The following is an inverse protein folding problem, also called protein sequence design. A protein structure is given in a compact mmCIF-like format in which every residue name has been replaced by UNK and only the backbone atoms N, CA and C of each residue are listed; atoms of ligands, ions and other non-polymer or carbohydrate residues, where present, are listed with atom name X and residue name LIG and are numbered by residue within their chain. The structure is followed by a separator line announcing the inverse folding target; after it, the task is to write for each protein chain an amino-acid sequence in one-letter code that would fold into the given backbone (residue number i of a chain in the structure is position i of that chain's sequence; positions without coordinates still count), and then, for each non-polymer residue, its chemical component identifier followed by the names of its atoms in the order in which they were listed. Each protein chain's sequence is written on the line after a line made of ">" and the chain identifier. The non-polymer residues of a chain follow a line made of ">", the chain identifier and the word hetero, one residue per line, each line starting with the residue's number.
data_IF_975774003626
#
_entry.id   IF_975774003626
#
_cell.length_a   1.000
_cell.length_b   1.000
_cell.length_c   1.000
_cell.angle_alpha   90.00
_cell.angle_beta   90.00
_cell.angle_gamma   90.00
#
_symmetry.space_group_name_H-M   'P 1'
#
loop_
_entity.id
_entity.type
_entity.pdbx_description
1 polymer ?
#
# COMPACT_ATOMS: atom_id res chain seq x y z
N UNK A 1 -29.07 -42.18 -20.14
CA UNK A 1 -28.85 -41.02 -19.93
C UNK A 1 -28.30 -40.56 -21.38
N UNK A 2 -28.31 -39.50 -21.62
CA UNK A 2 -28.02 -38.97 -23.27
C UNK A 2 -26.93 -38.01 -23.13
N UNK A 3 -25.63 -38.14 -23.63
CA UNK A 3 -24.25 -37.33 -23.42
C UNK A 3 -24.26 -36.05 -23.17
N UNK A 4 -25.06 -35.79 -23.97
CA UNK A 4 -25.82 -33.61 -24.05
C UNK A 4 -26.58 -33.79 -22.40
N UNK A 5 -27.04 -34.61 -21.75
CA UNK A 5 -27.46 -34.06 -20.10
C UNK A 5 -26.61 -34.40 -19.20
N UNK A 6 -25.36 -35.29 -19.36
CA UNK A 6 -24.13 -35.39 -19.02
C UNK A 6 -23.42 -34.64 -18.86
N UNK A 7 -22.71 -34.06 -19.77
CA UNK A 7 -22.22 -32.80 -20.04
C UNK A 7 -23.12 -31.27 -19.27
N UNK A 8 -24.55 -31.12 -19.35
CA UNK A 8 -24.91 -30.14 -18.75
C UNK A 8 -24.74 -30.43 -17.66
N UNK A 9 -24.51 -31.04 -16.84
CA UNK A 9 -25.01 -31.78 -15.31
C UNK A 9 -24.00 -31.07 -14.83
N UNK A 10 -22.74 -32.20 -15.41
CA UNK A 10 -21.05 -31.71 -15.04
C UNK A 10 -20.87 -30.26 -15.30
N UNK A 11 -21.07 -29.73 -16.42
CA UNK A 11 -20.31 -28.03 -16.49
C UNK A 11 -21.58 -27.18 -15.41
N UNK A 12 -22.66 -27.42 -14.78
CA UNK A 12 -23.76 -26.82 -14.04
C UNK A 12 -23.06 -26.91 -12.79
N UNK A 13 -22.39 -28.68 -12.32
CA UNK A 13 -21.57 -29.03 -10.93
C UNK A 13 -20.29 -28.22 -10.87
N UNK A 14 -19.54 -27.98 -11.99
CA UNK A 14 -18.43 -27.10 -12.07
C UNK A 14 -17.97 -25.61 -11.63
N UNK A 15 -19.63 -25.03 -12.31
CA UNK A 15 -19.66 -23.62 -12.29
C UNK A 15 -20.69 -23.50 -11.09
N UNK A 16 -20.90 -24.51 -10.49
CA UNK A 16 -21.91 -24.70 -8.55
C UNK A 16 -20.91 -24.26 -7.57
N UNK A 17 -19.49 -25.32 -7.99
CA UNK A 17 -18.74 -25.02 -6.69
C UNK A 17 -18.49 -23.84 -6.40
N UNK A 18 -17.89 -23.76 -7.31
CA UNK A 18 -16.47 -22.18 -7.55
C UNK A 18 -17.94 -20.99 -7.43
N UNK A 19 -18.70 -21.00 -8.19
CA UNK A 19 -19.55 -20.05 -8.18
C UNK A 19 -20.16 -19.40 -7.02
N UNK A 20 -20.77 -20.49 -6.29
CA UNK A 20 -21.24 -20.34 -4.84
C UNK A 20 -20.25 -20.09 -3.85
N UNK A 21 -19.11 -20.16 -3.75
CA UNK A 21 -18.46 -19.80 -2.89
C UNK A 21 -18.27 -18.44 -3.23
N UNK A 22 -17.83 -17.73 -4.53
CA UNK A 22 -17.88 -16.02 -5.20
C UNK A 22 -19.17 -15.67 -4.72
N UNK A 23 -20.34 -16.04 -5.33
CA UNK A 23 -21.96 -15.70 -5.07
C UNK A 23 -22.63 -15.21 -3.41
N UNK A 24 -21.22 -16.47 -2.79
CA UNK A 24 -21.97 -16.26 -1.23
C UNK A 24 -20.63 -14.80 -0.22
N UNK A 25 -19.57 -15.11 -1.28
CA UNK A 25 -18.68 -14.20 -0.45
C UNK A 25 -19.02 -12.75 -1.23
N UNK A 26 -19.75 -12.77 -2.31
CA UNK A 26 -20.58 -11.04 -2.76
C UNK A 26 -21.69 -11.00 -2.56
N UNK A 27 -22.13 -12.21 -1.60
CA UNK A 27 -23.88 -12.26 -0.80
C UNK A 27 -23.73 -11.73 0.43
N UNK A 28 -22.66 -12.06 1.34
CA UNK A 28 -22.20 -11.49 2.59
C UNK A 28 -21.69 -9.86 2.19
N UNK A 29 -20.95 -9.83 1.44
CA UNK A 29 -20.44 -8.78 0.89
C UNK A 29 -21.66 -7.60 0.77
N UNK A 30 -22.17 -7.81 -0.44
CA UNK A 30 -23.66 -7.27 0.09
C UNK A 30 -24.56 -6.82 0.98
N UNK A 31 -24.84 -7.64 1.50
CA UNK A 31 -25.65 -8.08 3.10
C UNK A 31 -25.06 -7.14 3.91
N UNK A 32 -23.63 -6.89 4.32
CA UNK A 32 -23.13 -6.02 5.32
C UNK A 32 -23.20 -4.72 4.74
N UNK A 33 -22.83 -4.57 2.89
CA UNK A 33 -23.16 -3.25 2.52
C UNK A 33 -24.56 -2.99 2.49
N UNK A 34 -25.84 -3.80 2.50
CA UNK A 34 -27.08 -3.59 2.45
C UNK A 34 -27.34 -3.31 4.43
N UNK A 35 -27.05 -3.69 5.34
CA UNK A 35 -27.22 -3.00 6.63
C UNK A 35 -26.62 -1.86 6.84
N UNK A 36 -25.99 -1.17 6.13
CA UNK A 36 -25.18 -0.34 6.76
C UNK A 36 -26.06 0.99 6.09
N UNK A 37 -27.21 0.82 5.86
CA UNK A 37 -28.38 1.81 5.45
C UNK A 37 -28.85 2.49 6.36
N UNK A 38 -28.11 2.80 7.59
CA UNK A 38 -28.46 3.68 8.55
C UNK A 38 -27.88 5.12 8.25
N UNK A 39 -28.07 6.56 9.69
CA UNK A 39 -27.21 7.49 9.62
C UNK A 39 -25.45 6.85 9.39
N UNK A 40 -24.81 7.35 8.59
CA UNK A 40 -23.32 7.28 8.40
C UNK A 40 -22.91 7.05 9.94
N UNK A 41 -22.40 5.79 10.36
CA UNK A 41 -21.93 5.31 11.60
C UNK A 41 -20.20 5.58 11.54
N UNK A 42 -19.97 6.72 10.65
CA UNK A 42 -18.68 7.90 10.78
C UNK A 42 -19.01 8.73 10.91
N UNK A 43 -18.60 9.61 12.13
CA UNK A 43 -18.59 11.11 12.22
C UNK A 43 -17.65 11.56 11.92
N UNK A 44 -16.15 10.62 12.34
CA UNK A 44 -14.80 11.26 11.99
C UNK A 44 -14.61 11.27 10.50
N UNK A 45 -13.12 11.82 10.33
CA UNK A 45 -12.29 11.83 8.87
C UNK A 45 -10.72 10.66 9.07
N UNK A 46 -10.98 9.65 8.27
CA UNK A 46 -9.47 8.60 8.18
C UNK A 46 -9.27 9.25 6.80
N UNK A 47 -7.88 8.82 6.80
CA UNK A 47 -7.20 8.51 5.05
C UNK A 47 -6.19 7.74 5.80
N UNK A 48 -5.89 6.55 4.60
CA UNK A 48 -5.02 5.47 4.40
C UNK A 48 -4.31 6.04 3.15
N UNK A 49 -2.68 5.95 3.36
CA UNK A 49 -1.53 6.65 2.08
C UNK A 49 -1.03 5.38 2.11
N UNK A 50 -0.65 4.36 1.06
CA UNK A 50 -0.30 3.64 0.37
C UNK A 50 1.31 4.56 -0.64
N UNK A 51 2.14 4.23 -0.14
CA UNK A 51 3.60 4.51 -1.03
C UNK A 51 4.50 3.05 -1.34
N UNK A 52 3.86 2.65 -2.27
CA UNK A 52 4.43 1.60 -3.05
C UNK A 52 5.64 1.91 -3.40
N UNK A 53 6.53 1.08 -2.92
CA UNK A 53 8.06 1.36 -3.70
C UNK A 53 7.87 0.10 -4.63
N UNK A 54 8.15 0.02 -5.60
CA UNK A 54 8.13 -0.82 -6.93
C UNK A 54 9.63 -1.55 -7.05
N UNK A 55 9.74 -2.25 -7.45
CA UNK A 55 11.15 -3.36 -7.41
C UNK A 55 11.98 -4.14 -6.44
N UNK A 56 11.48 -3.87 -5.12
CA UNK A 56 11.58 -4.98 -4.09
C UNK A 56 12.69 -3.98 -3.43
N UNK A 57 12.42 -3.14 -2.09
CA UNK A 57 13.03 -2.16 -1.81
C UNK A 57 14.15 -3.04 -0.72
N UNK A 58 15.32 -3.00 -0.95
CA UNK A 58 16.75 -3.68 -0.13
C UNK A 58 16.06 -3.06 1.52
N UNK A 59 15.84 -3.03 1.88
CA UNK A 59 15.49 -3.09 3.74
C UNK A 59 16.20 -3.20 4.58
N UNK A 60 17.33 -4.17 4.02
CA UNK A 60 18.16 -4.62 5.14
C UNK A 60 19.35 -3.80 4.81
N UNK A 61 19.65 -2.62 3.97
CA UNK A 61 19.99 -1.47 3.88
C UNK A 61 19.79 -0.24 4.07
N UNK A 62 17.86 -0.34 4.66
CA UNK A 62 17.31 0.92 4.71
C UNK A 62 17.15 1.43 6.17
N UNK A 63 17.57 -0.29 7.21
CA UNK A 63 16.96 -0.33 8.98
C UNK A 63 18.33 -1.47 9.24
N UNK A 64 19.38 -0.57 9.25
CA UNK A 64 20.86 -1.86 9.56
C UNK A 64 20.86 -1.87 11.22
N UNK A 65 21.29 -2.98 11.84
CA UNK A 65 21.18 -2.91 12.87
C UNK A 65 22.77 -2.27 13.53
N UNK A 66 22.86 -2.12 15.05
CA UNK A 66 24.50 -0.55 14.66
C UNK A 66 24.70 -0.78 15.74
N UNK A 67 24.48 -1.91 17.03
CA UNK A 67 25.22 -2.47 18.14
C UNK A 67 26.17 -3.57 17.72
N UNK A 68 27.24 -3.63 18.15
CA UNK A 68 28.66 -4.05 17.55
C UNK A 68 28.51 -5.57 17.46
N UNK A 69 27.15 -6.41 17.73
CA UNK A 69 27.30 -7.92 17.96
C UNK A 69 26.30 -7.91 16.64
N UNK A 70 25.01 -7.45 16.43
CA UNK A 70 24.31 -7.65 15.25
C UNK A 70 24.66 -6.86 14.30
N UNK A 71 25.27 -5.71 14.36
CA UNK A 71 26.10 -5.26 13.28
C UNK A 71 27.18 -6.21 12.75
N UNK A 72 28.10 -6.97 13.17
CA UNK A 72 28.78 -7.58 12.79
C UNK A 72 28.27 -8.94 12.09
N UNK A 73 27.32 -9.60 12.68
CA UNK A 73 26.37 -10.55 11.73
C UNK A 73 25.97 -9.76 10.33
N UNK A 74 25.69 -8.82 10.21
CA UNK A 74 24.83 -8.07 9.18
C UNK A 74 25.91 -8.16 8.66
N UNK A 75 27.54 -7.22 8.87
CA UNK A 75 28.25 -6.83 8.22
C UNK A 75 29.00 -7.83 7.14
N UNK A 76 28.96 -9.37 7.60
CA UNK A 76 29.30 -10.51 7.27
C UNK A 76 28.41 -10.91 6.50
N UNK A 77 26.86 -10.95 6.80
CA UNK A 77 26.14 -11.60 5.47
C UNK A 77 26.33 -10.73 4.39
N UNK A 78 26.26 -9.52 4.50
CA UNK A 78 25.78 -8.26 3.56
C UNK A 78 27.33 -8.20 2.29
N UNK A 79 28.90 -8.15 3.04
CA UNK A 79 29.71 -8.40 2.36
C UNK A 79 30.22 -7.05 1.54
N UNK A 80 30.06 -7.34 0.65
CA UNK A 80 30.36 -5.63 -0.27
C UNK A 80 29.26 -5.06 -0.07
N UNK A 81 27.94 -5.09 0.17
CA UNK A 81 27.38 -4.38 0.23
C UNK A 81 26.81 -3.69 1.92
N UNK A 82 27.44 -3.96 2.70
CA UNK A 82 27.34 -3.25 4.08
C UNK A 82 27.46 -2.02 4.30
N UNK A 83 26.40 -1.26 4.79
CA UNK A 83 26.62 0.30 4.80
C UNK A 83 27.57 0.40 6.05
N UNK A 84 28.07 1.44 6.43
CA UNK A 84 29.37 1.89 6.89
C UNK A 84 28.58 1.49 8.49
N UNK A 85 28.74 1.42 9.71
CA UNK A 85 28.13 1.42 10.74
C UNK A 85 27.97 2.76 11.57
N UNK A 86 28.89 3.39 11.40
CA UNK A 86 29.30 5.17 11.67
C UNK A 86 28.22 6.10 11.31
N UNK A 87 28.10 5.94 9.99
CA UNK A 87 27.15 6.68 8.86
C UNK A 87 25.46 6.24 9.45
N UNK A 88 24.84 5.09 9.89
CA UNK A 88 24.07 5.24 10.59
C UNK A 88 23.42 5.99 11.51
N UNK A 89 22.26 6.20 11.17
CA UNK A 89 21.03 7.43 11.84
C UNK A 89 20.61 6.79 12.85
N UNK A 90 20.65 6.75 14.19
CA UNK A 90 19.87 5.89 15.25
C UNK A 90 18.62 6.21 15.01
N UNK A 91 18.03 5.00 15.58
CA UNK A 91 16.79 5.02 15.73
C UNK A 91 16.37 4.70 17.33
N UNK A 92 15.71 6.22 18.04
CA UNK A 92 16.07 6.21 19.50
C UNK A 92 14.48 5.22 19.79
N UNK A 93 14.28 3.99 19.94
CA UNK A 93 13.11 3.17 20.78
C UNK A 93 12.54 3.88 21.85
N UNK A 94 11.05 4.14 22.15
CA UNK A 94 10.22 4.62 23.29
C UNK A 94 10.35 3.33 24.07
N UNK A 95 10.09 3.10 25.51
CA UNK A 95 10.34 2.61 26.54
C UNK A 95 9.82 1.41 26.00
N UNK A 96 10.04 0.15 26.07
CA UNK A 96 9.13 -1.34 25.74
C UNK A 96 9.06 -1.16 23.83
N UNK A 97 9.27 -0.22 23.52
CA UNK A 97 9.65 -0.30 22.08
C UNK A 97 10.49 -0.46 21.33
N UNK A 98 11.34 -1.05 22.04
CA UNK A 98 12.93 -2.16 21.08
C UNK A 98 12.18 -2.86 20.18
N UNK A 99 13.65 -3.53 19.73
CA UNK A 99 13.36 -4.56 18.28
C UNK A 99 13.01 -5.71 19.00
N UNK A 100 12.63 -6.80 18.42
CA UNK A 100 12.82 -7.84 19.73
C UNK A 100 13.58 -8.98 19.40
N UNK A 101 14.82 -8.58 18.52
CA UNK A 101 16.22 -9.60 18.67
C UNK A 101 17.15 -8.37 19.68
N UNK A 102 16.60 -7.79 20.75
CA UNK A 102 17.42 -6.45 21.14
C UNK A 102 18.21 -5.95 20.85
N UNK A 103 18.63 -6.08 19.52
CA UNK A 103 19.39 -5.10 18.54
C UNK A 103 19.09 -3.39 18.52
N UNK A 104 19.99 -3.05 18.64
CA UNK A 104 19.91 -0.99 18.22
C UNK A 104 20.20 -1.18 16.66
N UNK A 105 19.01 -0.58 15.83
CA UNK A 105 18.79 0.13 14.46
C UNK A 105 19.33 1.38 14.36
N UNK A 106 19.35 1.49 13.25
CA UNK A 106 19.61 2.92 12.59
C UNK A 106 19.12 3.01 11.08
N UNK A 107 18.91 4.34 10.16
CA UNK A 107 18.53 4.23 9.09
C UNK A 107 19.94 4.49 7.81
N UNK A 108 19.62 4.35 6.98
CA UNK A 108 20.86 4.44 5.67
C UNK A 108 21.39 6.20 5.83
N UNK A 109 22.38 6.79 6.17
CA UNK A 109 22.90 8.09 6.22
C UNK A 109 22.31 8.47 5.22
N UNK A 110 22.60 8.41 4.34
CA UNK A 110 22.62 8.55 2.68
C UNK A 110 23.31 9.77 2.40
N UNK A 111 24.41 9.70 2.37
CA UNK A 111 25.68 11.17 1.99
C UNK A 111 25.89 11.30 0.24
N UNK A 112 25.23 11.67 -0.61
CA UNK A 112 25.83 12.00 -2.03
C UNK A 112 26.40 13.37 -1.39
N UNK A 113 27.32 14.14 -2.42
CA UNK A 113 27.72 15.28 -2.49
C UNK A 113 26.62 16.75 -3.16
N UNK A 114 25.29 16.45 -3.27
CA UNK A 114 24.20 17.08 -3.30
C UNK A 114 23.11 17.36 -2.15
N UNK A 115 23.72 17.77 -1.33
CA UNK A 115 22.61 18.30 0.51
C UNK A 115 21.61 17.64 0.68
N UNK A 116 21.61 16.25 -0.19
CA UNK A 116 20.07 15.42 0.07
C UNK A 116 20.45 14.68 1.78
N UNK A 117 19.69 15.38 2.76
CA UNK A 117 19.00 15.24 4.54
C UNK A 117 18.54 13.43 4.35
N UNK A 118 19.70 12.76 3.36
CA UNK A 118 19.38 11.17 4.02
C UNK A 118 18.15 11.05 4.32
N UNK A 119 18.31 9.92 5.33
CA UNK A 119 16.90 9.19 5.68
C UNK A 119 16.51 10.50 7.09
N UNK A 120 16.89 11.32 7.41
CA UNK A 120 16.79 11.90 8.87
C UNK A 120 15.82 12.44 8.97
N UNK A 121 14.74 12.31 8.15
CA UNK A 121 13.64 13.24 8.51
C UNK A 121 12.66 12.03 8.82
N UNK A 122 12.60 10.85 8.26
CA UNK A 122 12.17 9.81 8.86
C UNK A 122 12.65 8.90 10.31
N UNK A 123 13.97 9.19 10.40
CA UNK A 123 14.65 9.35 11.83
C UNK A 123 14.23 9.54 12.56
N UNK A 124 13.67 11.18 12.30
CA UNK A 124 13.08 12.37 13.34
C UNK A 124 11.54 11.93 13.66
N UNK A 125 10.74 11.59 12.68
CA UNK A 125 9.66 11.26 12.70
C UNK A 125 9.52 9.63 13.86
N UNK A 126 10.81 8.94 13.46
CA UNK A 126 10.53 7.47 14.35
C UNK A 126 10.63 7.92 16.15
N UNK A 127 11.81 8.96 15.99
CA UNK A 127 12.37 9.35 17.11
C UNK A 127 11.33 9.92 17.74
N UNK A 128 10.26 11.29 17.24
CA UNK A 128 9.09 11.51 18.19
C UNK A 128 7.99 10.91 18.45
N UNK A 129 8.35 9.56 17.85
CA UNK A 129 6.99 8.70 18.48
C UNK A 129 5.97 9.03 17.42
N UNK A 130 6.10 9.60 15.88
CA UNK A 130 5.44 9.63 14.48
C UNK A 130 5.50 8.81 13.88
N UNK A 131 6.46 8.03 13.92
CA UNK A 131 6.58 6.62 13.02
C UNK A 131 6.86 5.43 13.75
N UNK A 132 6.41 4.35 12.72
CA UNK A 132 6.81 2.73 13.42
C UNK A 132 7.56 1.97 12.60
N UNK A 133 8.34 1.54 12.42
CA UNK A 133 8.83 0.48 12.18
C UNK A 133 8.23 -1.21 11.84
N UNK A 134 7.55 -1.99 11.16
CA UNK A 134 7.14 -3.27 10.99
C UNK A 134 8.44 -3.84 10.29
N UNK A 135 8.70 -4.82 11.32
CA UNK A 135 9.72 -6.00 10.82
C UNK A 135 9.76 -7.17 10.27
N UNK A 136 10.14 -7.31 8.91
CA UNK A 136 10.38 -8.56 8.22
C UNK A 136 8.61 -9.03 8.13
N UNK A 137 8.04 -8.11 6.97
CA UNK A 137 6.78 -8.22 6.64
C UNK A 137 7.19 -8.73 5.23
N UNK A 138 5.52 -9.47 4.89
CA UNK A 138 6.06 -10.19 3.78
C UNK A 138 4.76 -11.36 3.31
N UNK A 139 4.87 -11.62 2.05
CA UNK A 139 3.21 -12.54 1.77
C UNK A 139 3.83 -13.49 2.22
N UNK A 140 2.72 -14.60 2.63
CA UNK A 140 2.57 -15.12 3.89
C UNK A 140 1.15 -16.20 3.65
N UNK A 141 0.82 -17.21 3.30
CA UNK A 141 -0.34 -17.70 3.52
C UNK A 141 -0.66 -18.22 4.62
N UNK A 142 0.15 -18.84 5.56
CA UNK A 142 0.22 -19.15 7.55
C UNK A 142 2.10 -18.98 7.49
N UNK A 143 2.08 -19.25 8.64
CA UNK A 143 3.49 -18.71 9.58
C UNK A 143 4.33 -20.18 8.99
N UNK A 144 5.55 -19.85 8.48
CA UNK A 144 6.65 -20.81 7.82
C UNK A 144 7.93 -20.95 7.94
N UNK A 145 8.11 -21.91 8.51
CA UNK A 145 9.99 -22.60 8.91
C UNK A 145 10.29 -22.31 7.98
N UNK A 146 11.97 -22.62 8.19
CA UNK A 146 12.69 -22.75 6.92
C UNK A 146 12.24 -24.47 6.66
N UNK A 147 12.18 -25.33 7.56
CA UNK A 147 11.79 -26.74 7.08
C UNK A 147 10.44 -26.66 6.47
N UNK A 148 9.68 -25.88 6.73
CA UNK A 148 8.12 -26.02 6.13
C UNK A 148 8.55 -25.92 4.50
N UNK A 149 9.41 -24.73 4.47
CA UNK A 149 9.30 -24.22 3.12
C UNK A 149 10.74 -25.23 2.52
N UNK A 150 11.51 -25.66 2.94
CA UNK A 150 12.49 -26.64 1.96
C UNK A 150 11.82 -27.94 1.87
N UNK A 151 10.93 -28.49 2.48
CA UNK A 151 10.22 -29.69 2.66
C UNK A 151 8.56 -29.33 2.19
N UNK A 152 8.48 -28.28 1.52
CA UNK A 152 6.75 -28.16 0.97
C UNK A 152 5.45 -28.88 2.14
N UNK A 153 5.94 -28.29 3.35
CA UNK A 153 4.83 -29.04 4.29
C UNK A 153 3.56 -27.91 4.32
N UNK A 154 4.09 -26.73 4.06
CA UNK A 154 2.88 -25.47 3.72
C UNK A 154 2.45 -25.23 2.80
N UNK A 155 0.90 -24.57 2.19
CA UNK A 155 0.92 -23.79 1.26
C UNK A 155 2.03 -22.37 1.34
N UNK A 156 2.45 -22.30 0.35
CA UNK A 156 3.37 -20.81 -0.09
C UNK A 156 2.58 -19.78 -0.98
N UNK A 157 2.75 -18.70 -1.01
CA UNK A 157 2.18 -17.60 -1.97
C UNK A 157 3.19 -18.40 -3.36
N UNK A 158 2.10 -17.56 -4.64
CA UNK A 158 2.32 -18.58 -5.60
C UNK A 158 3.68 -17.33 -6.49
N UNK A 159 4.65 -18.07 -7.14
CA UNK A 159 5.39 -17.61 -7.58
C UNK A 159 6.48 -16.59 -7.17
N UNK A 160 6.74 -17.09 -5.74
CA UNK A 160 7.84 -16.28 -5.01
C UNK A 160 9.11 -15.30 -5.98
N UNK A 161 9.33 -14.33 -5.23
CA UNK A 161 10.32 -13.51 -5.94
C UNK A 161 10.22 -13.38 -7.46
N UNK A 162 8.80 -13.42 -7.85
CA UNK A 162 8.06 -12.85 -9.32
C UNK A 162 7.64 -11.12 -8.72
N UNK A 163 7.79 -10.60 -9.65
CA UNK A 163 7.38 -9.17 -9.43
C UNK A 163 6.23 -9.05 -9.51
N UNK A 164 5.57 -9.71 -10.55
CA UNK A 164 4.15 -9.42 -11.13
C UNK A 164 3.42 -9.89 -10.02
N UNK A 165 3.83 -11.61 -9.90
CA UNK A 165 2.73 -12.12 -8.48
C UNK A 165 3.18 -11.87 -7.37
N UNK A 166 3.82 -11.08 -6.80
CA UNK A 166 4.23 -10.66 -5.73
C UNK A 166 3.75 -9.52 -5.63
N UNK A 167 3.54 -8.26 -6.14
CA UNK A 167 3.36 -6.82 -6.15
C UNK A 167 1.54 -7.16 -6.25
N UNK A 168 1.52 -8.38 -6.86
CA UNK A 168 -0.20 -8.71 -6.77
C UNK A 168 -0.83 -9.19 -5.48
N UNK A 169 0.23 -9.95 -5.26
CA UNK A 169 -0.46 -10.81 -3.73
C UNK A 169 -0.43 -9.82 -2.73
N UNK A 170 0.25 -8.54 -2.57
CA UNK A 170 0.27 -7.16 -1.41
C UNK A 170 -0.38 -6.66 -1.77
N UNK A 171 -1.07 -6.44 -3.06
CA UNK A 171 -2.56 -5.63 -3.26
C UNK A 171 -3.28 -6.28 -2.99
N UNK A 172 -3.68 -7.82 -3.04
CA UNK A 172 -5.03 -8.76 -3.33
C UNK A 172 -4.88 -9.50 -1.90
N UNK A 173 -3.90 -9.83 -1.53
CA UNK A 173 -4.16 -10.71 -0.31
C UNK A 173 -4.94 -12.04 -0.51
N UNK A 174 -4.93 -12.81 -1.43
CA UNK A 174 -5.68 -13.83 -1.77
C UNK A 174 -4.99 -14.58 -2.97
N UNK A 175 -4.98 -15.71 -2.62
CA UNK A 175 -4.84 -16.32 -4.12
C UNK A 175 -5.90 -17.52 -4.87
N UNK A 176 -5.78 -17.27 -5.71
CA UNK A 176 -6.60 -18.17 -6.94
C UNK A 176 -7.49 -17.22 -7.67
N UNK A 177 -9.16 -18.16 -7.73
CA UNK A 177 -10.01 -17.19 -8.29
C UNK A 177 -10.48 -15.95 -7.36
N UNK A 178 -10.27 -14.81 -7.85
CA UNK A 178 -10.28 -13.65 -7.08
C UNK A 178 -9.25 -12.60 -6.94
N UNK A 179 -8.67 -12.75 -7.87
CA UNK A 179 -7.08 -12.04 -7.87
C UNK A 179 -7.64 -10.49 -8.49
N UNK A 180 -8.57 -10.47 -8.57
CA UNK A 180 -9.07 -9.29 -9.71
C UNK A 180 -9.43 -8.13 -8.82
N UNK A 181 -9.24 -7.80 -7.47
CA UNK A 181 -9.78 -7.32 -6.42
C UNK A 181 -8.64 -7.10 -5.09
N UNK A 182 -8.51 -5.35 -4.74
CA UNK A 182 -7.45 -5.24 -4.07
C UNK A 182 -7.98 -5.04 -2.52
N UNK A 183 -7.17 -5.24 -1.67
CA UNK A 183 -7.65 -5.31 -0.59
C UNK A 183 -8.09 -3.98 0.17
N UNK A 184 -7.76 -3.22 -0.16
CA UNK A 184 -8.57 -2.01 -0.47
C UNK A 184 -9.63 -1.61 -1.30
N UNK A 185 -9.86 -2.21 -2.33
CA UNK A 185 -11.03 -1.79 -2.90
C UNK A 185 -11.99 -2.84 -1.80
N UNK A 186 -11.58 -4.10 -1.70
CA UNK A 186 -13.14 -4.25 -1.16
C UNK A 186 -13.30 -3.84 0.70
N UNK A 187 -12.54 -2.77 0.92
CA UNK A 187 -12.80 -2.10 2.00
C UNK A 187 -13.73 -1.21 1.63
N UNK A 188 -13.04 -0.20 0.35
CA UNK A 188 -14.36 0.62 -0.33
C UNK A 188 -15.52 0.05 -0.50
N UNK A 189 -15.66 -0.89 -0.77
CA UNK A 189 -17.01 -1.82 -1.23
C UNK A 189 -17.63 -1.75 0.14
N UNK A 190 -16.93 -2.62 1.21
CA UNK A 190 -17.49 -2.58 2.68
C UNK A 190 -17.96 -1.01 3.29
N UNK A 191 -17.38 0.01 3.14
CA UNK A 191 -17.59 1.37 3.69
C UNK A 191 -18.21 2.20 2.79
N UNK A 192 -18.95 2.07 1.84
CA UNK A 192 -19.87 2.70 0.64
C UNK A 192 -20.56 3.64 1.54
N UNK A 193 -21.24 3.31 2.38
CA UNK A 193 -22.15 4.56 3.39
C UNK A 193 -21.13 5.36 4.17
N UNK A 194 -20.02 5.54 4.13
CA UNK A 194 -18.76 6.57 4.96
C UNK A 194 -18.70 7.95 4.02
N UNK A 195 -19.13 7.77 2.58
CA UNK A 195 -19.22 8.69 1.78
C UNK A 195 -20.63 8.86 1.11
N UNK A 196 -21.16 8.90 0.90
CA UNK A 196 -23.07 8.65 0.64
C UNK A 196 -22.69 9.50 -0.10
N UNK A 197 -22.49 11.25 -0.21
CA UNK A 197 -23.07 12.55 -0.76
C UNK A 197 -21.26 12.61 -1.75
N UNK A 198 -20.60 11.92 -1.51
CA UNK A 198 -19.20 12.31 -2.28
C UNK A 198 -19.26 12.42 -3.57
N UNK A 199 -18.05 13.60 -4.11
CA UNK A 199 -18.36 13.85 -5.37
C UNK A 199 -17.17 12.74 -5.89
N UNK A 200 -15.98 12.35 -5.54
CA UNK A 200 -15.37 10.99 -5.73
C UNK A 200 -15.03 10.21 -4.99
N UNK A 201 -14.84 9.05 -5.19
CA UNK A 201 -14.83 7.77 -4.93
C UNK A 201 -13.71 7.65 -3.51
N UNK A 202 -14.04 7.06 -2.45
CA UNK A 202 -12.92 6.97 -1.77
C UNK A 202 -11.45 6.91 -1.99
N UNK A 203 -11.42 5.75 -3.39
CA UNK A 203 -10.15 5.41 -3.74
C UNK A 203 -9.48 6.43 -4.64
N UNK A 204 -8.09 7.05 -4.35
CA UNK A 204 -7.88 7.85 -5.43
C UNK A 204 -6.62 7.48 -5.64
N UNK A 205 -6.15 7.46 -6.59
CA UNK A 205 -4.73 6.79 -7.21
C UNK A 205 -4.00 8.00 -7.88
N UNK A 206 -2.82 8.11 -7.59
CA UNK A 206 -2.33 9.01 -8.37
C UNK A 206 -1.59 8.13 -9.79
N UNK A 207 -1.47 8.90 -11.12
CA UNK A 207 -1.21 8.97 -12.00
C UNK A 207 -1.17 7.29 -12.85
N UNK A 208 -1.95 6.50 -12.09
CA UNK A 208 -1.83 5.56 -13.21
C UNK A 208 -3.33 4.73 -11.89
N UNK A 209 -3.84 3.84 -12.87
CA UNK A 209 -4.69 2.65 -11.64
C UNK A 209 -4.04 1.56 -10.80
N UNK A 210 -3.97 1.52 -9.37
CA UNK A 210 -3.92 0.58 -8.45
C UNK A 210 -4.77 -1.25 -8.50
N UNK A 211 -4.10 -1.79 -8.20
CA UNK A 211 -4.44 -3.01 -8.10
C UNK A 211 -5.24 -3.07 -6.81
N UNK A 212 -4.33 -2.21 -5.65
CA UNK A 212 -4.88 -2.28 -4.86
C UNK A 212 -6.16 -1.80 -4.31
N UNK A 213 -6.77 -0.95 -5.19
CA UNK A 213 -7.58 -0.35 -4.78
C UNK A 213 -8.41 -0.70 -6.02
N UNK A 214 -8.92 -1.45 -6.78
CA UNK A 214 -9.09 -2.28 -7.52
C UNK A 214 -10.83 -2.58 -7.07
N UNK A 215 -12.07 -2.73 -7.31
CA UNK A 215 -13.02 -3.00 -6.08
C UNK A 215 -13.99 -3.94 -7.15
N UNK A 216 -15.02 -4.27 -6.53
CA UNK A 216 -16.01 -5.20 -6.91
C UNK A 216 -16.69 -3.92 -7.57
N UNK A 217 -17.53 -2.89 -6.53
CA UNK A 217 -18.84 -1.95 -6.94
C UNK A 217 -18.45 -0.83 -6.82
N UNK A 218 -17.39 -0.59 -6.29
CA UNK A 218 -16.57 0.85 -6.08
C UNK A 218 -15.77 1.04 -7.13
N UNK A 219 -15.77 2.58 -7.37
CA UNK A 219 -14.76 2.19 -8.42
C UNK A 219 -13.13 3.44 -7.93
N UNK A 220 -12.46 3.38 -8.66
CA UNK A 220 -11.02 4.55 -8.39
C UNK A 220 -11.29 5.93 -9.12
N UNK A 221 -10.10 6.78 -8.44
CA UNK A 221 -10.56 8.16 -9.47
C UNK A 221 -8.88 8.33 -9.24
N UNK A 222 -8.37 8.47 -10.44
CA UNK A 222 -7.29 8.30 -10.92
C UNK A 222 -7.15 9.97 -11.51
N UNK A 223 -5.92 10.61 -10.94
CA UNK A 223 -5.70 12.04 -10.80
C UNK A 223 -4.29 12.47 -10.75
N UNK A 224 -3.48 12.89 -12.23
CA UNK A 224 -2.24 13.23 -11.91
C UNK A 224 -1.28 14.18 -10.95
N UNK A 225 -0.51 15.08 -11.03
CA UNK A 225 0.44 15.09 -10.04
C UNK A 225 0.25 16.83 -10.12
N UNK A 226 -0.40 17.31 -11.33
CA UNK A 226 -0.98 18.58 -11.63
C UNK A 226 -2.56 19.14 -11.56
N UNK A 227 -3.18 17.91 -11.04
CA UNK A 227 -4.40 17.76 -10.76
C UNK A 227 -5.08 16.96 -11.69
N UNK A 228 -6.33 17.14 -11.76
CA UNK A 228 -7.84 16.35 -12.39
C UNK A 228 -7.53 16.54 -13.85
N UNK A 229 -7.48 15.35 -14.82
CA UNK A 229 -6.97 15.36 -15.68
C UNK A 229 -8.76 15.41 -16.49
N UNK A 230 -8.49 17.12 -17.50
CA UNK A 230 -9.44 17.74 -18.27
C UNK A 230 -9.88 17.02 -19.45
N UNK A 231 -11.09 16.88 -19.82
CA UNK A 231 -11.44 16.58 -21.42
C UNK A 231 -10.73 17.31 -22.21
N UNK A 232 -9.33 17.39 -22.95
CA UNK A 232 -8.87 18.28 -23.62
C UNK A 232 -9.00 17.75 -25.25
N UNK A 233 -9.55 16.67 -25.17
CA UNK A 233 -9.75 16.17 -26.59
C UNK A 233 -10.85 17.13 -27.38
N UNK A 234 -10.19 17.97 -28.35
CA UNK A 234 -11.37 18.61 -29.88
C UNK A 234 -11.55 19.86 -29.21
N UNK A 235 -10.16 20.16 -28.27
CA UNK A 235 -9.70 21.98 -27.94
C UNK A 235 -9.59 22.62 -28.51
N UNK A 236 -8.84 22.20 -30.05
CA UNK A 236 -8.79 22.90 -31.07
C UNK A 236 -9.95 22.94 -32.29
N UNK A 237 -10.89 22.44 -31.99
CA UNK A 237 -12.34 22.32 -33.02
C UNK A 237 -13.44 22.23 -31.78
N UNK A 238 -14.00 23.43 -31.79
CA UNK A 238 -15.43 23.85 -31.08
C UNK A 238 -16.56 22.31 -31.26
N UNK A 239 -16.69 22.59 -32.97
CA UNK A 239 -18.07 22.53 -33.66
C UNK A 239 -16.78 20.49 -32.98
N UNK A 240 -16.60 19.49 -33.63
CA UNK A 240 -16.35 18.45 -32.67
C UNK A 240 -16.49 18.42 -31.51
N UNK A 241 -15.97 19.07 -30.53
CA UNK A 241 -16.20 18.79 -29.20
C UNK A 241 -17.68 19.51 -28.77
N UNK A 242 -18.36 20.24 -29.15
CA UNK A 242 -19.54 19.91 -29.21
C UNK A 242 -20.69 19.33 -29.48
N UNK A 243 -20.66 17.93 -30.97
CA UNK A 243 -20.68 17.01 -31.45
C UNK A 243 -20.55 15.97 -30.65
N UNK A 244 -19.37 15.73 -30.00
CA UNK A 244 -18.79 14.53 -28.78
C UNK A 244 -19.91 14.79 -27.58
N UNK A 245 -20.13 15.77 -27.52
CA UNK A 245 -20.69 16.23 -25.97
C UNK A 245 -21.80 15.87 -25.87
N UNK A 246 -22.79 16.00 -27.21
CA UNK A 246 -24.24 15.88 -27.52
C UNK A 246 -24.39 14.30 -27.73
N UNK A 247 -23.69 13.54 -28.30
CA UNK A 247 -23.20 11.83 -28.29
C UNK A 247 -23.29 12.00 -26.70
N UNK A 248 -22.81 12.32 -25.86
CA UNK A 248 -22.46 11.57 -24.75
C UNK A 248 -23.83 12.44 -23.39
N UNK A 249 -24.53 13.12 -23.92
CA UNK A 249 -25.82 13.63 -23.54
C UNK A 249 -26.89 12.95 -22.29
N UNK A 250 -27.49 12.88 -21.76
CA UNK A 250 -28.26 12.02 -21.65
C UNK A 250 -29.53 11.86 -22.47
N UNK A 251 -30.26 10.31 -22.90
CA UNK A 251 -30.89 9.99 -23.24
C UNK A 251 -30.15 9.90 -25.14
N UNK A 252 -29.21 10.34 -25.57
CA UNK A 252 -28.20 10.15 -26.83
C UNK A 252 -28.38 8.81 -27.59
N UNK A 253 -27.83 8.06 -26.34
CA UNK A 253 -27.50 6.52 -26.40
C UNK A 253 -28.97 5.73 -26.43
N UNK A 254 -29.66 5.07 -27.66
CA UNK A 254 -29.83 3.55 -27.33
C UNK A 254 -29.91 2.44 -27.09
N UNK A 255 -28.65 2.08 -27.13
CA UNK A 255 -27.81 1.15 -27.01
C UNK A 255 -27.05 1.07 -25.03
N UNK A 256 -27.66 -0.26 -24.63
CA UNK A 256 -27.13 -0.55 -23.29
C UNK A 256 -25.73 0.53 -22.90
N UNK A 257 -24.89 -0.57 -23.92
CA UNK A 257 -23.08 0.00 -23.87
C UNK A 257 -22.86 1.61 -24.00
N UNK A 258 -23.69 2.22 -25.00
CA UNK A 258 -23.75 3.27 -25.12
C UNK A 258 -24.18 4.20 -24.13
N UNK A 259 -25.51 3.99 -23.32
CA UNK A 259 -25.58 4.67 -22.30
C UNK A 259 -24.36 4.33 -20.60
N UNK A 260 -24.28 3.14 -20.64
CA UNK A 260 -23.34 2.88 -19.66
C UNK A 260 -21.76 3.75 -19.68
N UNK A 261 -21.36 4.14 -21.19
CA UNK A 261 -20.06 4.40 -20.83
C UNK A 261 -20.54 6.11 -21.27
N UNK A 262 -21.53 6.70 -21.62
CA UNK A 262 -21.88 8.34 -22.05
C UNK A 262 -22.06 8.09 -20.56
N UNK A 263 -22.74 7.49 -19.55
CA UNK A 263 -23.01 7.63 -18.27
C UNK A 263 -21.35 7.80 -17.41
N UNK A 264 -20.82 7.35 -17.54
CA UNK A 264 -19.66 7.16 -16.88
C UNK A 264 -18.77 8.30 -16.97
N UNK A 265 -18.47 8.63 -18.63
CA UNK A 265 -17.75 9.82 -18.75
C UNK A 265 -18.53 11.39 -18.84
N UNK A 266 -19.72 11.22 -18.24
CA UNK A 266 -20.04 12.44 -17.44
C UNK A 266 -19.69 12.60 -16.59
N UNK A 267 -20.28 11.26 -15.33
CA UNK A 267 -19.58 11.64 -13.79
C UNK A 267 -17.62 11.45 -14.14
N UNK A 268 -17.73 11.06 -15.22
CA UNK A 268 -16.10 11.20 -14.58
C UNK A 268 -15.17 12.97 -15.09
N UNK A 269 -16.24 13.73 -15.87
CA UNK A 269 -16.50 14.80 -15.81
C UNK A 269 -16.96 16.14 -15.39
N UNK A 270 -17.61 15.57 -14.07
CA UNK A 270 -18.61 16.11 -13.17
C UNK A 270 -17.58 15.93 -12.21
N UNK A 271 -16.86 14.44 -11.90
CA UNK A 271 -15.64 14.37 -10.77
C UNK A 271 -14.85 15.46 -10.80
N UNK A 272 -14.15 15.81 -11.73
CA UNK A 272 -12.68 16.29 -12.52
C UNK A 272 -13.39 17.53 -12.06
N UNK A 273 -14.44 18.35 -12.35
CA UNK A 273 -15.05 19.65 -12.34
C UNK A 273 -14.45 20.18 -10.88
N UNK A 274 -15.49 19.06 -10.46
CA UNK A 274 -15.78 19.42 -9.01
C UNK A 274 -14.52 19.45 -7.69
N UNK A 275 -13.57 18.35 -8.49
CA UNK A 275 -12.02 18.81 -7.48
C UNK A 275 -11.09 19.98 -8.25
N UNK A 276 -11.23 20.20 -9.72
CA UNK A 276 -10.65 21.21 -10.16
C UNK A 276 -11.38 22.61 -9.24
N UNK A 277 -12.73 22.61 -9.36
CA UNK A 277 -12.56 23.74 -8.35
C UNK A 277 -12.61 24.16 -6.89
N UNK A 278 -12.62 22.92 -6.19
CA UNK A 278 -12.28 22.88 -4.33
C UNK A 278 -10.93 23.16 -4.72
N UNK A 279 -10.20 22.41 -5.61
CA UNK A 279 -8.53 22.98 -5.18
C UNK A 279 -8.20 23.91 -5.68
N UNK A 280 -9.01 25.02 -6.61
CA UNK A 280 -8.38 26.08 -6.98
C UNK A 280 -9.01 27.59 -5.71
N UNK A 281 -10.17 26.94 -5.09
CA UNK A 281 -10.91 27.89 -4.34
C UNK A 281 -10.41 27.22 -3.13
N UNK A 282 -9.19 27.14 -2.84
CA UNK A 282 -8.34 26.02 -2.08
C UNK A 282 -6.91 26.81 -1.28
N UNK A 283 -6.99 27.99 -0.29
CA UNK A 283 -5.47 28.10 -0.39
C UNK A 283 -4.33 27.01 -0.22
N UNK A 284 -3.03 27.46 -0.62
CA UNK A 284 -1.52 26.61 -1.29
C UNK A 284 -2.02 26.21 0.52
N UNK A 285 -0.89 24.57 0.64
CA UNK A 285 -0.16 24.42 1.91
C UNK A 285 0.89 25.67 1.83
N UNK A 286 1.10 25.39 3.07
CA UNK A 286 2.33 26.54 3.78
C UNK A 286 3.32 24.83 4.01
N UNK A 287 3.30 24.21 3.74
CA UNK A 287 4.66 23.01 4.05
C UNK A 287 5.47 22.67 2.87
N UNK A 288 6.08 22.92 2.29
CA UNK A 288 7.12 22.52 1.38
C UNK A 288 7.38 20.93 1.03
N UNK A 289 7.03 21.09 0.18
CA UNK A 289 7.42 19.10 -0.44
C UNK A 289 8.61 19.45 -1.38
N UNK A 290 9.63 18.37 -1.32
CA UNK A 290 10.86 17.89 -2.11
C UNK A 290 10.28 18.06 -3.49
N UNK A 291 10.93 18.78 -4.41
CA UNK A 291 11.05 18.35 -6.02
C UNK A 291 11.28 16.92 -6.66
N UNK A 292 10.47 16.22 -6.09
CA UNK A 292 10.53 14.52 -6.71
C UNK A 292 8.84 14.04 -6.92
N UNK A 293 9.10 13.07 -8.14
CA UNK A 293 7.71 12.53 -8.30
C UNK A 293 6.85 11.95 -7.08
N UNK A 294 7.45 11.82 -6.12
CA UNK A 294 6.86 10.95 -5.07
C UNK A 294 6.46 12.63 -4.22
N UNK A 295 7.30 13.48 -3.84
CA UNK A 295 7.03 14.64 -3.57
C UNK A 295 5.84 15.27 -3.58
N UNK A 296 5.60 15.51 -5.27
CA UNK A 296 4.91 15.84 -6.01
C UNK A 296 3.33 14.95 -5.97
N UNK A 297 3.16 13.45 -5.85
CA UNK A 297 2.03 12.68 -5.53
C UNK A 297 1.82 12.98 -4.17
N UNK A 298 2.40 13.25 -3.05
CA UNK A 298 2.16 13.31 -1.67
C UNK A 298 1.69 14.83 -1.78
N UNK A 299 2.24 16.00 -2.33
CA UNK A 299 1.40 16.94 -2.18
C UNK A 299 -0.05 16.81 -2.71
N UNK A 300 -0.18 16.54 -3.93
CA UNK A 300 -1.46 16.50 -4.28
C UNK A 300 -2.61 15.78 -3.50
N UNK A 301 -2.09 14.73 -2.65
CA UNK A 301 -2.68 13.61 -1.51
C UNK A 301 -2.90 14.94 -0.43
N UNK A 302 -1.88 15.01 0.21
CA UNK A 302 -2.28 16.64 1.05
C UNK A 302 -3.37 17.60 0.65
N UNK A 303 -3.37 18.34 -0.67
CA UNK A 303 -4.15 18.91 -1.12
C UNK A 303 -5.99 18.68 -1.52
N UNK A 304 -6.05 17.45 -1.82
CA UNK A 304 -7.01 16.39 -1.34
C UNK A 304 -7.19 16.43 -0.50
N UNK A 305 -6.96 15.76 0.33
CA UNK A 305 -7.47 16.12 1.82
C UNK A 305 -7.31 17.13 2.95
N UNK A 306 -7.17 18.58 1.86
CA UNK A 306 -7.35 19.98 2.69
C UNK A 306 -8.61 20.35 2.54
N UNK A 307 -9.39 19.61 0.95
CA UNK A 307 -10.71 19.98 0.67
C UNK A 307 -11.73 18.62 0.55
N UNK A 308 -11.37 17.82 1.30
CA UNK A 308 -12.17 16.68 1.59
C UNK A 308 -12.93 17.02 2.05
N UNK A 309 -13.64 18.19 3.02
CA UNK A 309 -15.10 18.27 3.63
C UNK A 309 -15.96 19.14 2.29
N UNK A 310 -15.58 19.97 1.56
CA UNK A 310 -15.69 20.31 0.14
C UNK A 310 -16.58 19.24 -1.16
N UNK A 311 -15.45 17.93 -0.81
CA UNK A 311 -16.06 17.03 -1.69
C UNK A 311 -16.75 16.08 -0.92
N UNK A 312 -17.21 15.93 0.64
CA UNK A 312 -18.14 15.25 1.17
C UNK A 312 -17.60 13.76 1.40
N UNK A 313 -15.86 13.92 1.65
CA UNK A 313 -15.37 12.88 1.94
C UNK A 313 -15.11 12.55 3.75
N UNK A 314 -15.36 11.50 4.23
CA UNK A 314 -14.74 11.04 5.67
C UNK A 314 -14.12 9.85 5.59
N UNK A 315 -14.03 9.20 4.77
CA UNK A 315 -12.88 8.20 4.12
C UNK A 315 -12.02 8.49 2.54
N UNK A 316 -10.78 8.08 2.78
CA UNK A 316 -9.79 8.06 1.84
C UNK A 316 -9.08 7.27 1.92
N UNK A 317 -8.52 6.35 0.97
CA UNK A 317 -7.67 5.39 0.78
C UNK A 317 -6.72 5.78 -0.54
N UNK A 318 -5.45 6.71 -0.36
CA UNK A 318 -4.34 6.88 -1.87
C UNK A 318 -3.65 5.66 -1.75
N UNK A 319 -3.21 6.08 -3.33
CA UNK A 319 -1.92 4.87 -3.45
C UNK A 319 -1.29 6.16 -4.87
N UNK A 320 0.21 5.68 -3.57
CA UNK A 320 1.10 6.56 -3.91
C UNK A 320 2.38 5.79 -4.79
N UNK A 321 2.93 5.53 -5.72
CA UNK A 321 4.57 5.48 -5.99
C UNK A 321 5.16 5.44 -6.22
N UNK A 322 6.63 5.07 -6.17
CA UNK A 322 8.03 5.22 -6.51
C UNK A 322 8.43 4.08 -7.12
N UNK A 323 9.25 4.25 -8.18
CA UNK A 323 9.97 2.76 -8.91
C UNK A 323 11.24 3.32 -8.51
N UNK A 324 12.29 2.21 -9.09
CA UNK A 324 13.80 2.10 -9.27
C UNK A 324 14.47 1.13 -7.70
N UNK A 325 13.87 0.26 -7.58
CA UNK A 325 14.08 -0.60 -6.32
C UNK A 325 14.80 -2.25 -6.50
N UNK A 326 14.74 -2.06 -7.60
CA UNK A 326 15.40 -3.56 -8.62
C UNK A 326 16.72 -3.36 -8.70
N UNK A 327 17.90 -3.39 -7.65
CA UNK A 327 18.67 -3.27 -6.94
C UNK A 327 19.89 -4.55 -7.84
N UNK A 328 20.10 -5.01 -8.89
CA UNK A 328 20.40 -6.51 -9.58
C UNK A 328 21.93 -5.91 -9.41
N UNK A 329 22.49 -4.58 -9.58
CA UNK A 329 23.51 -4.07 -10.10
C UNK A 329 23.66 -2.55 -8.83
N UNK A 330 24.97 -1.86 -8.67
CA UNK A 330 24.99 -0.40 -8.11
C UNK A 330 24.25 -0.26 -7.17
N UNK A 331 23.77 -1.27 -6.33
CA UNK A 331 22.94 -0.54 -4.89
C UNK A 331 23.40 0.32 -4.23
N UNK A 332 24.54 0.17 -3.77
CA UNK A 332 25.31 1.20 -2.91
C UNK A 332 24.96 2.55 -3.18
N UNK A 333 25.51 2.78 -4.90
CA UNK A 333 24.96 4.11 -5.65
C UNK A 333 23.90 4.63 -5.51
N UNK A 334 22.78 3.72 -6.02
CA UNK A 334 21.82 4.13 -6.51
C UNK A 334 20.34 4.16 -5.14
N UNK A 335 20.39 3.16 -4.25
CA UNK A 335 19.32 3.29 -3.04
C UNK A 335 19.29 4.20 -2.27
N UNK A 336 20.64 4.84 -1.92
CA UNK A 336 20.77 6.11 -0.98
C UNK A 336 19.67 7.24 -1.34
N UNK A 337 19.79 7.65 -2.73
CA UNK A 337 18.96 8.29 -3.43
C UNK A 337 17.80 8.24 -2.98
N UNK A 338 17.50 7.19 -3.47
CA UNK A 338 15.50 6.45 -3.65
C UNK A 338 15.07 6.83 -2.03
N UNK A 339 15.79 6.34 -1.19
CA UNK A 339 15.60 6.53 0.20
C UNK A 339 15.73 7.89 0.63
N UNK A 340 16.32 8.27 0.73
CA UNK A 340 16.51 10.21 1.15
C UNK A 340 14.87 10.82 0.41
N UNK A 341 14.80 10.49 -0.83
CA UNK A 341 12.98 10.92 -1.54
C UNK A 341 12.44 10.22 -1.07
N UNK A 342 12.38 9.15 -0.68
CA UNK A 342 11.51 8.64 0.32
C UNK A 342 11.24 9.06 1.67
N UNK A 343 12.10 9.26 2.12
CA UNK A 343 12.13 10.17 3.40
C UNK A 343 11.71 11.52 3.44
N UNK A 344 12.24 11.92 2.82
CA UNK A 344 11.90 14.05 2.75
C UNK A 344 10.17 13.92 2.22
N UNK A 345 9.68 12.97 1.19
CA UNK A 345 8.65 13.49 0.81
C UNK A 345 7.42 12.70 1.88
N UNK A 346 7.63 11.86 2.40
CA UNK A 346 6.86 10.88 3.69
C UNK A 346 6.91 12.33 4.77
N UNK A 347 8.53 12.89 4.85
CA UNK A 347 8.23 13.76 6.19
C UNK A 347 7.41 14.53 5.84
N UNK A 348 7.88 15.63 4.85
CA UNK A 348 7.14 16.80 4.11
C UNK A 348 5.49 16.28 4.15
N UNK A 349 4.72 15.16 3.82
CA UNK A 349 3.68 14.85 4.17
C UNK A 349 3.02 14.81 5.30
N UNK A 350 3.24 13.85 6.43
CA UNK A 350 3.19 14.63 7.46
C UNK A 350 3.11 15.45 8.28
N UNK A 351 4.25 16.43 7.87
CA UNK A 351 4.21 17.69 8.18
C UNK A 351 2.63 18.45 7.74
N UNK A 352 2.40 18.04 6.41
CA UNK A 352 1.26 19.07 5.87
C UNK A 352 -0.52 18.30 6.44
N UNK A 353 -0.39 17.33 6.61
CA UNK A 353 -1.10 16.53 7.64
C UNK A 353 -1.56 17.08 9.23
N UNK A 354 -0.42 17.85 9.69
CA UNK A 354 -0.44 18.34 11.06
C UNK A 354 -0.50 20.33 10.64
N UNK A 355 -0.44 20.77 9.25
CA UNK A 355 -0.99 21.67 9.11
C UNK A 355 -2.62 21.73 8.99
N UNK A 356 -2.80 20.34 8.32
CA UNK A 356 -4.49 20.83 7.75
C UNK A 356 -5.13 20.41 9.69
N UNK A 357 -4.68 19.79 10.89
CA UNK A 357 -5.03 19.03 11.42
C UNK A 357 -5.77 17.92 11.82
N UNK A 358 -4.81 16.98 10.39
CA UNK A 358 -5.35 15.61 10.75
C UNK A 358 -4.47 14.79 10.71
N UNK A 359 -3.19 14.99 11.54
CA UNK A 359 -2.05 13.86 11.85
C UNK A 359 -2.70 12.61 12.25
N UNK A 360 -3.76 12.66 13.25
CA UNK A 360 -3.80 12.11 14.25
C UNK A 360 -5.42 11.07 13.16
N UNK A 361 -5.34 11.35 12.04
CA UNK A 361 -6.69 10.93 11.17
C UNK A 361 -6.16 10.55 9.83
N UNK A 362 -4.76 10.54 9.79
CA UNK A 362 -4.18 10.20 8.11
C UNK A 362 -2.84 9.19 8.46
N UNK A 363 -2.87 8.01 8.36
CA UNK A 363 -1.93 6.76 8.28
C UNK A 363 -0.96 6.78 6.74
N UNK A 364 0.06 6.97 6.71
CA UNK A 364 0.75 6.70 5.43
C UNK A 364 1.65 5.51 5.82
N UNK A 365 1.95 4.14 5.07
CA UNK A 365 2.73 2.99 5.42
C UNK A 365 3.46 2.95 3.76
N UNK A 366 4.59 2.31 3.75
CA UNK A 366 5.03 1.72 2.99
C UNK A 366 4.90 0.32 2.63
N UNK A 367 4.88 -0.33 1.13
CA UNK A 367 4.79 -1.56 0.68
C UNK A 367 5.57 -1.99 -0.18
N UNK A 368 6.00 -2.73 -1.00
CA UNK A 368 7.24 -3.43 -1.46
C UNK A 368 6.75 -4.73 -2.41
N UNK A 369 7.57 -4.82 -3.56
CA UNK A 369 7.06 -6.50 -4.26
C UNK A 369 7.36 -7.67 -2.86
N UNK A 370 8.93 -7.05 -2.19
CA UNK A 370 9.36 -8.25 -1.87
C UNK A 370 10.71 -7.48 -0.83
N UNK A 371 11.03 -7.70 -0.44
CA UNK A 371 12.66 -7.72 0.34
C UNK A 371 14.18 -8.05 -0.74
N UNK A 372 14.65 -7.53 -0.22
CA UNK A 372 16.39 -8.38 -1.45
C UNK A 372 16.47 -9.55 -0.52
N UNK A 373 17.51 -9.47 -1.11
CA UNK A 373 18.32 -11.40 -0.87
C UNK A 373 19.25 -10.37 0.50
N UNK A 374 19.61 -11.36 1.35
CA UNK A 374 20.62 -10.66 2.55
C UNK A 374 22.03 -11.11 2.02
N UNK A 375 22.24 -12.08 0.83
CA UNK A 375 23.31 -12.27 0.46
C UNK A 375 23.58 -11.18 -1.14
N UNK A 376 24.85 -11.15 -1.18
CA UNK A 376 24.89 -10.05 -2.14
C UNK A 376 25.43 -10.72 -3.45
N UNK A 377 24.82 -10.17 -4.70
CA UNK A 377 25.07 -11.25 -6.14
C UNK A 377 26.32 -10.10 -7.01
N UNK A 378 27.22 -9.27 -6.08
CA UNK A 378 28.32 -8.72 -6.60
C UNK A 378 28.14 -7.17 -6.44
N UNK A 379 27.73 -6.10 -6.67
CA UNK A 379 27.46 -5.14 -6.08
C UNK A 379 25.77 -4.40 -5.94
N UNK A 380 24.82 -5.51 -6.03
CA UNK A 380 23.59 -6.01 -5.71
C UNK A 380 22.81 -6.76 -5.20
N UNK A 381 21.81 -7.03 -4.99
CA UNK A 381 21.18 -8.04 -4.48
C UNK A 381 19.97 -8.65 -5.13
N UNK A 382 19.85 -9.95 -5.08
CA UNK A 382 18.60 -11.01 -6.12
C UNK A 382 17.08 -10.58 -4.83
N UNK A 383 16.18 -11.12 -5.86
CA UNK A 383 15.09 -11.02 -5.10
C UNK A 383 14.66 -11.93 -3.71
N UNK A 384 14.42 -11.22 -2.98
CA UNK A 384 14.22 -11.95 -1.07
C UNK A 384 13.00 -12.21 -1.11
N UNK A 385 12.08 -11.87 -0.06
CA UNK A 385 10.85 -12.25 0.43
C UNK A 385 10.07 -11.44 1.56
N UNK A 386 10.54 -11.41 3.02
CA UNK A 386 10.37 -10.64 3.61
C UNK A 386 11.09 -9.52 4.03
N UNK A 387 11.15 -8.03 4.06
CA UNK A 387 11.06 -6.54 4.34
C UNK A 387 10.88 -6.00 5.33
N UNK A 388 11.87 -5.26 5.63
CA UNK A 388 10.56 -3.99 6.68
C UNK A 388 10.06 -2.86 6.08
N UNK A 389 9.20 -2.06 6.80
CA UNK A 389 8.89 -1.52 6.68
C UNK A 389 7.69 -0.07 7.36
N UNK A 390 7.95 1.22 7.03
CA UNK A 390 7.39 2.54 7.71
C UNK A 390 5.71 2.41 7.58
N UNK A 391 5.37 2.91 9.35
CA UNK A 391 4.54 3.24 9.00
C UNK A 391 4.26 4.60 9.66
N UNK A 392 3.66 5.74 9.37
CA UNK A 392 3.64 7.14 9.63
C UNK A 392 2.30 7.96 10.23
N UNK A 393 2.04 8.60 10.96
CA UNK A 393 0.58 9.18 11.27
C UNK A 393 0.78 9.75 12.71
N UNK A 394 -0.06 10.57 13.46
CA UNK A 394 -0.20 10.76 14.66
C UNK A 394 -0.79 9.72 15.58
N UNK A 395 -1.64 8.93 15.01
CA UNK A 395 -2.36 7.42 15.14
C UNK A 395 -1.49 6.30 15.45
N UNK A 396 -0.26 6.45 15.46
CA UNK A 396 0.76 5.73 15.23
C UNK A 396 1.59 5.05 16.35
N UNK A 397 1.47 4.56 17.12
CA UNK A 397 2.09 4.11 18.22
C UNK A 397 3.79 4.31 17.71
N UNK A 398 4.31 5.74 17.47
CA UNK A 398 5.65 5.53 16.94
C UNK A 398 6.83 5.11 18.15
N UNK A 399 8.05 5.68 17.82
CA UNK A 399 8.92 5.47 18.22
C UNK A 399 9.33 3.99 18.58
N UNK A 400 9.07 2.74 17.53
CA UNK A 400 8.89 1.23 18.14
C UNK A 400 8.58 0.46 17.19
N UNK A 401 9.43 -0.93 17.07
CA UNK A 401 9.55 -1.61 16.10
C UNK A 401 8.37 -3.08 16.41
N UNK A 402 7.44 -3.12 15.08
CA UNK A 402 6.31 -4.33 15.54
C UNK A 402 6.87 -5.27 14.53
N UNK A 403 6.25 -6.86 14.78
CA UNK A 403 6.51 -7.64 14.31
C UNK A 403 8.05 -8.29 14.56
N UNK A 404 8.68 -9.16 14.59
CA UNK A 404 10.03 -10.30 14.94
C UNK A 404 10.80 -9.47 13.38
N UNK A 405 12.02 -9.38 14.21
CA UNK A 405 13.23 -8.94 13.39
C UNK A 405 14.12 -10.22 12.89
N UNK A 406 14.64 -10.30 11.43
CA UNK A 406 15.22 -11.89 11.15
C UNK A 406 16.81 -11.93 12.15
N UNK A 407 17.22 -12.85 11.71
CA UNK A 407 18.33 -13.25 11.97
C UNK A 407 19.44 -12.85 10.73
N UNK A 408 20.09 -12.66 11.18
CA UNK A 408 20.66 -11.57 9.52
C UNK A 408 22.30 -13.30 8.96
N UNK A 409 21.78 -14.10 9.39
CA UNK A 409 22.96 -15.09 8.54
C UNK A 409 22.54 -15.80 7.91
N UNK A 410 23.48 -15.69 6.62
CA UNK A 410 23.32 -16.48 5.50
C UNK A 410 23.41 -18.11 5.64
N UNK A 411 21.93 -18.95 5.68
CA UNK A 411 22.11 -20.03 5.40
C UNK A 411 21.58 -20.44 7.17
N UNK A 412 21.16 -19.30 7.71
CA UNK A 412 20.44 -19.47 9.02
C UNK A 412 19.01 -19.98 9.11
N UNK A 413 18.24 -19.98 10.31
CA UNK A 413 17.03 -20.34 10.16
C UNK A 413 15.59 -19.51 9.68
N UNK A 414 16.39 -18.25 9.81
CA UNK A 414 15.40 -17.17 8.49
C UNK A 414 15.45 -17.09 7.06
N UNK A 415 16.69 -17.84 6.57
CA UNK A 415 16.84 -17.94 5.11
C UNK A 415 16.86 -19.42 4.49
N UNK A 416 15.67 -18.77 3.78
CA UNK A 416 15.02 -20.15 2.65
C UNK A 416 16.25 -20.54 1.94
N UNK A 417 17.24 -20.21 1.60
CA UNK A 417 18.18 -20.07 0.60
C UNK A 417 18.36 -19.06 -0.22
N UNK A 418 19.81 -18.70 -0.44
CA UNK A 418 20.15 -17.51 -1.26
C UNK A 418 20.69 -16.34 -0.46
N UNK A 419 20.00 -16.56 0.56
CA UNK A 419 19.43 -15.21 1.45
C UNK A 419 18.13 -14.46 1.39
N UNK A 420 17.17 -15.76 1.09
CA UNK A 420 15.99 -14.79 1.30
C UNK A 420 15.05 -15.28 2.10
N UNK A 421 15.75 -13.88 2.71
CA UNK A 421 15.16 -13.97 4.56
C UNK A 421 13.17 -14.55 4.37
N UNK A 422 12.86 -15.50 4.68
CA UNK A 422 10.92 -15.51 5.45
C UNK A 422 10.75 -14.70 6.42
N UNK A 423 9.43 -14.21 5.68
CA UNK A 423 8.58 -13.77 6.78
C UNK A 423 8.28 -13.64 7.94
N UNK A 424 8.48 -13.00 8.94
CA UNK A 424 7.73 -13.24 10.17
C UNK A 424 6.53 -12.59 10.42
N UNK A 425 6.17 -11.74 9.79
CA UNK A 425 4.78 -10.97 9.74
C UNK A 425 4.03 -11.04 8.01
N UNK A 426 2.69 -11.37 8.32
CA UNK A 426 2.08 -11.40 7.00
C UNK A 426 1.65 -10.11 6.77
N UNK A 427 1.24 -9.72 5.24
CA UNK A 427 0.85 -8.98 4.50
C UNK A 427 -0.68 -8.66 4.89
N UNK A 428 -1.44 -9.83 5.58
CA UNK A 428 -2.78 -9.76 5.89
C UNK A 428 -2.66 -9.03 6.97
N UNK A 429 -1.62 -9.93 7.85
CA UNK A 429 -1.90 -8.89 9.42
C UNK A 429 -1.50 -7.79 9.35
N UNK A 430 -0.30 -7.24 8.83
CA UNK A 430 -0.44 -5.58 8.16
C UNK A 430 -1.56 -4.78 7.81
N UNK A 431 -2.16 -5.69 6.40
CA UNK A 431 -3.48 -4.74 6.22
C UNK A 431 -4.78 -4.87 6.87
N UNK A 432 -4.85 -5.87 7.96
CA UNK A 432 -6.00 -5.70 8.88
C UNK A 432 -5.94 -4.99 9.96
N UNK A 433 -4.51 -4.37 10.32
CA UNK A 433 -4.28 -3.78 11.48
C UNK A 433 -4.32 -2.35 10.89
N UNK A 434 -4.14 -1.97 9.71
CA UNK A 434 -4.67 -0.61 9.40
C UNK A 434 -6.18 -0.98 9.03
N UNK A 435 -6.68 -1.39 7.93
CA UNK A 435 -8.32 -1.53 8.04
C UNK A 435 -9.17 -1.43 9.07
N UNK A 436 -8.85 -2.19 10.29
CA UNK A 436 -9.43 -2.07 11.69
C UNK A 436 -9.45 -0.65 11.92
N UNK A 437 -8.19 -0.14 11.87
CA UNK A 437 -7.91 1.65 12.25
C UNK A 437 -8.66 2.12 11.39
N UNK A 438 -9.09 2.00 10.42
CA UNK A 438 -9.87 2.69 9.11
C UNK A 438 -11.49 2.44 9.26
N UNK A 439 -11.98 1.69 10.26
CA UNK A 439 -12.77 1.32 10.44
C UNK A 439 -14.04 0.03 9.94
N UNK A 440 -13.03 -0.77 9.56
CA UNK A 440 -13.76 -1.96 9.13
C UNK A 440 -13.83 -3.00 10.65
N UNK A 441 -14.88 -3.20 10.69
CA UNK A 441 -15.24 -4.20 12.07
C UNK A 441 -14.30 -5.82 11.76
N UNK A 442 -14.31 -6.26 13.16
CA UNK A 442 -13.25 -7.55 13.09
C UNK A 442 -14.02 -8.84 12.67
N UNK A 443 -15.84 -8.95 12.65
CA UNK A 443 -15.84 -9.68 11.64
C UNK A 443 -15.94 -10.01 10.28
N UNK A 444 -15.56 -8.87 9.62
CA UNK A 444 -15.32 -8.38 7.83
C UNK A 444 -13.88 -8.16 7.75
N UNK A 445 -12.84 -8.73 8.60
CA UNK A 445 -11.41 -8.72 8.19
C UNK A 445 -11.21 -10.29 7.60
N UNK A 446 -11.77 -11.12 7.85
CA UNK A 446 -11.34 -12.33 7.05
C UNK A 446 -12.43 -12.38 5.29
N UNK A 447 -13.23 -11.60 5.49
CA UNK A 447 -14.01 -11.34 4.21
C UNK A 447 -12.98 -10.74 3.00
N UNK A 448 -11.56 -9.78 3.57
CA UNK A 448 -10.69 -9.11 2.91
C UNK A 448 -9.49 -9.38 3.47
N UNK A 449 -9.07 -10.36 3.98
CA UNK A 449 -7.68 -11.07 4.43
C UNK A 449 -7.40 -12.48 4.73
N UNK A 450 -8.15 -13.99 4.06
CA UNK A 450 -8.48 -15.15 3.98
C UNK A 450 -7.45 -15.20 4.77
N UNK A 451 -6.66 -15.61 4.87
CA UNK A 451 -5.26 -16.23 5.68
C UNK A 451 -5.04 -15.65 7.10
N UNK A 452 -5.63 -14.46 7.56
CA UNK A 452 -5.58 -14.10 8.43
C UNK A 452 -5.89 -14.78 9.83
N UNK A 453 -6.75 -16.09 9.69
CA UNK A 453 -7.43 -16.64 10.51
C UNK A 453 -6.54 -17.68 11.72
N UNK A 454 -4.76 -18.08 10.12
CA UNK A 454 -4.01 -18.72 10.08
C UNK A 454 -2.52 -18.45 11.16
N UNK A 455 -2.95 -17.09 11.52
CA UNK A 455 -2.06 -16.21 12.66
C UNK A 455 -2.52 -16.02 13.90
N UNK A 456 -1.80 -16.57 14.93
CA UNK A 456 -2.05 -15.89 16.23
C UNK A 456 -2.42 -14.64 16.89
N UNK A 457 -1.92 -13.41 16.17
CA UNK A 457 -2.02 -12.11 16.02
C UNK A 457 -2.71 -11.39 14.55
N UNK A 458 -4.16 -10.99 15.04
CA UNK A 458 -5.41 -10.58 13.87
C UNK A 458 -4.90 -8.35 13.96
N UNK A 459 -4.24 -8.59 15.10
CA UNK A 459 -3.88 -7.08 15.11
C UNK A 459 -2.40 -6.99 15.51
N UNK A 460 -1.22 -6.31 14.91
CA UNK A 460 -0.21 -5.95 15.05
C UNK A 460 0.39 -4.78 16.21
N UNK A 461 -1.43 -4.25 16.45
CA UNK A 461 -1.39 -3.34 17.42
C UNK A 461 -0.33 -1.86 17.17
N UNK A 462 -0.14 -1.40 16.00
CA UNK A 462 1.10 -0.35 16.05
C UNK A 462 -0.21 0.95 15.85
N UNK A 463 -0.72 1.09 15.41
CA UNK A 463 -2.23 1.72 15.87
C UNK A 463 -2.93 1.97 17.04
N UNK A 464 -3.09 3.32 17.51
CA UNK A 464 -3.74 3.56 18.74
C UNK A 464 -5.47 3.69 18.80
#
# INVERSE_FOLDING_TARGET
>A
MKRRQFLSNTICAALGGAGLYSALGNLRLAQAAANAYGPSRFDDYKALVCVFLFGGNDSLNMIVPRDDAHYRQYRTARATLAVEQNRLLPLVAQTGGGASDGAEYGLQACTTDQDLVGMGGLQGLFNSGQAAVLGNVGTLIRPTSKADYLNHTVELPPQLFSHNDQQQYWQVSRTGEGRGYGWAGHIADLLRDANPDAYIPMSVSLNTESILQRASQSSQYVIGNDGPRQFSRFEWDEDSRRAFLQLMAPGAQSHVFGRSYAGAFRRARENASAVAMALEASAPLQTAFPESDLGNQLQMVARLIKVREVLGLKRQVFFVSMGGFDHHDSLLGDQPGLLARLSQAMTAFHGATGELGVADKVTAFTASDFGRTLSSNGDGSDHGWGGHHFVVGGAVRGGRFFGAMPTLINGGDDDAGWGQIIPTTSVDQYGATLARWFGVGDSELDLIFPNLGNFNSRDLGFMA
#
